data_IF_906884175484
#
_entry.id   IF_906884175484
#
_cell.length_a   1.000
_cell.length_b   1.000
_cell.length_c   1.000
_cell.angle_alpha   90.00
_cell.angle_beta   90.00
_cell.angle_gamma   90.00
#
_symmetry.space_group_name_H-M   'P 1'
#
loop_
_entity.id
_entity.type
_entity.pdbx_description
1 polymer ?
#
# COMPACT_ATOMS: atom_id res chain seq x y z
N UNK A 1 6.58 -8.55 -21.75
CA UNK A 1 4.96 -8.99 -21.90
C UNK A 1 4.73 -8.36 -20.64
N UNK A 2 3.28 -7.43 -20.76
CA UNK A 2 2.45 -6.86 -19.51
C UNK A 2 2.20 -7.84 -18.60
N UNK A 3 1.32 -8.09 -17.75
CA UNK A 3 0.04 -9.05 -17.20
C UNK A 3 -1.09 -8.80 -17.92
N UNK A 4 -1.02 -10.42 -17.83
CA UNK A 4 -2.59 -10.87 -18.66
C UNK A 4 -3.98 -10.60 -17.72
N UNK A 5 -4.82 -9.48 -18.05
CA UNK A 5 -6.07 -8.94 -17.80
C UNK A 5 -6.87 -10.30 -17.44
N UNK A 6 -7.21 -11.35 -17.48
CA UNK A 6 -7.37 -12.41 -17.13
C UNK A 6 -7.35 -13.13 -15.73
N UNK A 7 -5.54 -13.30 -15.46
CA UNK A 7 -5.10 -13.60 -14.30
C UNK A 7 -4.93 -12.44 -13.58
N UNK A 8 -4.77 -11.52 -14.06
CA UNK A 8 -4.48 -10.19 -12.65
C UNK A 8 -5.55 -9.11 -13.53
N UNK A 9 -7.02 -8.83 -13.03
CA UNK A 9 -7.72 -7.99 -13.44
C UNK A 9 -7.51 -7.14 -12.43
N UNK A 10 -7.32 -6.79 -11.36
CA UNK A 10 -7.17 -5.57 -10.70
C UNK A 10 -5.98 -4.55 -10.95
N UNK A 11 -4.67 -5.39 -11.10
CA UNK A 11 -4.07 -4.62 -11.56
C UNK A 11 -3.66 -4.34 -12.32
N UNK A 12 -4.30 -4.87 -13.68
CA UNK A 12 -4.42 -4.54 -15.06
C UNK A 12 -5.61 -3.71 -15.10
N UNK A 13 -6.59 -3.39 -14.33
CA UNK A 13 -7.94 -2.50 -14.09
C UNK A 13 -7.61 -0.83 -14.65
N UNK A 14 -6.65 -0.29 -14.51
CA UNK A 14 -6.41 0.99 -14.55
C UNK A 14 -5.50 1.48 -16.11
N UNK A 15 -5.10 0.14 -16.16
CA UNK A 15 -4.51 0.15 -18.16
C UNK A 15 -5.65 0.34 -18.93
N UNK A 16 -6.73 -0.60 -18.72
CA UNK A 16 -7.64 -0.36 -19.18
C UNK A 16 -8.59 0.62 -19.48
N UNK A 17 -8.52 1.16 -18.56
CA UNK A 17 -9.67 2.51 -18.75
C UNK A 17 -9.90 3.05 -19.89
N UNK A 18 -11.50 3.22 -20.26
CA UNK A 18 -11.55 4.62 -21.06
C UNK A 18 -11.45 5.93 -20.27
N UNK A 19 -12.08 5.80 -19.16
CA UNK A 19 -12.39 7.08 -18.33
C UNK A 19 -12.12 7.21 -17.23
N UNK A 20 -10.77 7.92 -17.00
CA UNK A 20 -10.04 8.10 -15.36
C UNK A 20 -11.38 8.61 -14.46
N UNK A 21 -12.37 9.45 -14.75
CA UNK A 21 -13.50 9.98 -14.17
C UNK A 21 -13.90 8.72 -13.56
N UNK A 22 -14.32 7.55 -14.26
CA UNK A 22 -14.53 6.26 -13.39
C UNK A 22 -14.26 5.85 -12.28
N UNK A 23 -12.93 6.07 -12.64
CA UNK A 23 -11.84 5.45 -10.78
C UNK A 23 -12.35 6.48 -9.99
N UNK A 24 -12.27 7.63 -10.26
CA UNK A 24 -12.78 8.83 -8.73
C UNK A 24 -14.26 8.74 -8.97
N UNK A 25 -15.22 8.11 -9.55
CA UNK A 25 -16.64 8.10 -9.32
C UNK A 25 -17.20 6.66 -8.33
N UNK A 26 -16.01 5.90 -8.52
CA UNK A 26 -16.58 4.60 -7.58
C UNK A 26 -17.06 4.66 -6.13
N UNK A 27 -17.80 4.22 -5.82
CA UNK A 27 -17.89 4.31 -4.36
C UNK A 27 -16.70 3.62 -2.92
N UNK A 28 -17.15 4.26 -1.90
CA UNK A 28 -15.95 3.70 -0.96
C UNK A 28 -15.47 2.32 -1.06
N UNK A 29 -16.45 1.94 -1.01
CA UNK A 29 -16.57 0.83 -1.01
C UNK A 29 -15.71 -0.52 -2.23
N UNK A 30 -16.45 0.09 -3.29
CA UNK A 30 -15.98 -0.28 -4.61
C UNK A 30 -14.64 0.14 -4.88
N UNK A 31 -13.42 0.94 -4.26
CA UNK A 31 -12.04 1.92 -4.18
C UNK A 31 -11.78 0.47 -3.45
N UNK A 32 -12.39 0.07 -2.19
CA UNK A 32 -11.80 -0.82 -1.15
C UNK A 32 -11.76 -2.30 -1.79
N UNK A 33 -12.79 -2.47 -2.70
CA UNK A 33 -12.92 -4.38 -3.20
C UNK A 33 -11.62 -4.01 -3.89
N UNK A 34 -11.99 -2.98 -4.97
CA UNK A 34 -10.55 -2.91 -6.03
C UNK A 34 -8.97 -3.13 -5.27
N UNK A 35 -8.59 -2.59 -4.37
CA UNK A 35 -7.70 -2.26 -3.09
C UNK A 35 -7.21 -3.85 -3.01
N UNK A 36 -8.42 -4.46 -2.30
CA UNK A 36 -8.31 -5.58 -1.41
C UNK A 36 -8.03 -6.49 -2.78
N UNK A 37 -8.06 -6.27 -4.20
CA UNK A 37 -8.15 -7.40 -5.03
C UNK A 37 -6.34 -6.96 -5.63
N UNK A 38 -6.03 -6.00 -5.92
CA UNK A 38 -4.92 -5.21 -6.15
C UNK A 38 -3.74 -6.40 -4.87
N UNK A 39 -3.65 -6.00 -3.69
CA UNK A 39 -2.95 -6.69 -2.80
C UNK A 39 -2.94 -8.11 -3.20
N UNK A 40 -4.26 -8.79 -3.13
CA UNK A 40 -4.00 -10.35 -3.20
C UNK A 40 -3.49 -10.57 -4.45
N UNK A 41 -3.47 -9.81 -5.52
CA UNK A 41 -2.60 -9.84 -7.02
C UNK A 41 -1.50 -9.85 -7.07
N UNK A 42 -0.90 -8.92 -5.96
CA UNK A 42 0.48 -7.84 -5.65
C UNK A 42 1.15 -9.25 -4.95
N UNK A 43 0.56 -9.90 -3.97
CA UNK A 43 1.02 -11.29 -2.96
C UNK A 43 1.27 -12.37 -4.07
N UNK A 44 0.55 -12.64 -5.11
CA UNK A 44 0.87 -13.73 -5.93
C UNK A 44 2.19 -13.16 -6.56
N UNK A 45 1.91 -12.15 -7.26
CA UNK A 45 3.80 -11.57 -7.96
C UNK A 45 4.62 -11.58 -7.14
N UNK A 46 4.72 -10.87 -5.72
CA UNK A 46 5.61 -10.77 -5.13
C UNK A 46 6.05 -12.41 -4.46
N UNK A 47 5.27 -13.26 -4.36
CA UNK A 47 5.74 -14.78 -4.34
C UNK A 47 6.81 -15.29 -5.48
N UNK A 48 6.06 -15.14 -6.56
CA UNK A 48 6.97 -15.78 -7.43
C UNK A 48 8.25 -14.82 -7.55
N UNK A 49 8.52 -13.60 -7.45
CA UNK A 49 9.52 -13.06 -7.57
C UNK A 49 10.40 -13.54 -6.31
N UNK A 50 10.20 -13.76 -5.52
CA UNK A 50 10.57 -13.92 -4.34
C UNK A 50 11.32 -15.69 -4.04
N UNK A 51 10.85 -16.66 -5.06
CA UNK A 51 10.95 -17.62 -5.41
C UNK A 51 12.12 -17.82 -6.03
N UNK A 52 11.64 -17.28 -7.22
CA UNK A 52 13.21 -17.12 -8.13
C UNK A 52 14.51 -16.07 -7.66
N UNK A 53 14.21 -15.56 -6.18
CA UNK A 53 15.58 -14.96 -5.59
C UNK A 53 15.71 -15.55 -4.35
N UNK A 54 15.32 -16.90 -3.92
CA UNK A 54 15.74 -18.04 -3.16
C UNK A 54 17.49 -18.34 -3.35
N UNK A 55 18.19 -18.57 -4.08
CA UNK A 55 19.72 -18.76 -4.33
C UNK A 55 20.46 -18.06 -5.00
N UNK A 56 20.15 -16.68 -5.08
CA UNK A 56 21.33 -15.77 -5.14
C UNK A 56 22.38 -15.46 -3.87
N UNK A 57 22.52 -16.21 -2.88
CA UNK A 57 23.62 -16.32 -2.02
C UNK A 57 23.71 -15.05 -1.27
N UNK A 58 22.89 -14.15 -1.69
CA UNK A 58 22.98 -12.47 -0.93
C UNK A 58 21.63 -11.66 -0.24
N UNK A 59 21.58 -11.03 0.84
CA UNK A 59 20.43 -10.34 1.17
C UNK A 59 19.44 -9.85 0.47
N UNK A 60 18.10 -10.16 0.62
CA UNK A 60 17.20 -9.25 -0.74
C UNK A 60 16.23 -8.46 0.86
N UNK A 61 15.73 -7.14 0.29
CA UNK A 61 15.05 -6.44 0.76
C UNK A 61 13.83 -5.86 -0.05
N UNK A 62 12.71 -6.46 0.67
CA UNK A 62 11.80 -5.92 -0.13
C UNK A 62 10.63 -5.40 0.43
N UNK A 63 9.90 -3.99 -0.07
CA UNK A 63 8.77 -3.78 -0.01
C UNK A 63 7.67 -4.31 -0.45
N UNK A 64 6.79 -4.85 0.27
CA UNK A 64 5.90 -5.95 0.10
C UNK A 64 4.66 -5.79 0.71
N UNK A 65 3.71 -6.30 -0.14
CA UNK A 65 2.23 -6.22 0.01
C UNK A 65 2.03 -7.53 0.67
N UNK A 66 2.69 -8.77 0.65
CA UNK A 66 2.54 -10.15 1.20
C UNK A 66 1.85 -9.54 2.62
N UNK A 67 0.63 -10.55 2.97
CA UNK A 67 -0.34 -10.45 3.96
C UNK A 67 0.47 -10.96 5.44
N UNK A 68 0.24 -10.24 6.71
CA UNK A 68 0.85 -10.78 7.70
C UNK A 68 0.77 -12.46 7.95
N UNK A 69 -0.65 -12.91 7.38
CA UNK A 69 -0.72 -14.26 7.77
C UNK A 69 0.22 -15.42 6.66
N UNK A 70 0.57 -14.40 5.58
CA UNK A 70 1.78 -15.32 4.84
C UNK A 70 3.08 -15.03 4.90
N UNK A 71 3.27 -13.82 5.05
CA UNK A 71 4.61 -14.03 6.23
C UNK A 71 5.10 -14.64 7.06
N UNK A 72 4.23 -14.94 8.15
CA UNK A 72 3.95 -15.60 9.27
C UNK A 72 4.66 -16.74 8.77
N UNK A 73 3.85 -17.53 7.67
CA UNK A 73 4.41 -18.89 7.25
C UNK A 73 5.87 -18.66 6.32
N UNK A 74 6.35 -18.06 6.00
CA UNK A 74 7.56 -17.98 4.92
C UNK A 74 8.50 -17.22 5.78
N UNK A 75 8.53 -16.43 6.46
CA UNK A 75 9.60 -15.68 7.13
C UNK A 75 10.13 -15.88 8.44
N UNK A 76 11.04 -15.90 9.30
CA UNK A 76 11.38 -15.43 10.78
C UNK A 76 11.08 -14.29 11.06
N UNK A 77 10.57 -14.33 12.43
CA UNK A 77 9.73 -13.17 13.06
C UNK A 77 11.38 -12.10 12.40
N UNK A 78 12.60 -11.64 12.97
CA UNK A 78 13.00 -10.94 13.09
C UNK A 78 13.90 -10.53 11.78
N UNK A 79 13.37 -10.95 10.65
CA UNK A 79 13.04 -10.63 8.99
C UNK A 79 11.87 -9.82 8.15
N UNK A 80 11.06 -9.44 9.27
CA UNK A 80 10.07 -8.86 8.73
C UNK A 80 9.79 -7.41 9.98
N UNK A 81 9.67 -6.58 9.12
CA UNK A 81 9.56 -5.24 9.82
C UNK A 81 8.53 -4.61 9.22
N UNK A 82 6.97 -4.22 10.51
CA UNK A 82 5.97 -3.34 9.54
C UNK A 82 6.43 -2.10 10.23
N UNK A 83 6.04 -1.27 9.27
CA UNK A 83 6.41 0.21 9.26
C UNK A 83 4.78 0.71 8.96
N UNK A 84 4.04 1.46 10.33
CA UNK A 84 3.07 1.93 10.47
C UNK A 84 2.86 3.67 10.41
N UNK A 85 1.89 4.18 9.76
CA UNK A 85 1.98 5.47 10.20
C UNK A 85 0.28 5.84 10.78
N UNK A 86 -0.25 6.49 11.52
CA UNK A 86 -1.53 6.87 12.08
C UNK A 86 -2.59 7.31 11.00
N UNK A 87 -3.40 6.45 10.99
CA UNK A 87 -4.50 6.79 9.54
C UNK A 87 -5.00 7.27 9.22
N UNK A 88 -5.42 8.53 10.37
CA UNK A 88 -5.72 9.71 9.83
C UNK A 88 -4.87 11.18 9.43
N UNK A 89 -3.43 10.47 9.32
CA UNK A 89 -2.72 11.66 8.85
C UNK A 89 -2.21 10.89 7.39
N UNK A 90 -2.80 9.85 7.19
CA UNK A 90 -2.15 9.04 5.81
C UNK A 90 -3.05 9.68 5.26
N UNK A 91 -4.74 9.69 5.24
CA UNK A 91 -5.70 9.75 4.95
C UNK A 91 -5.76 11.47 4.40
N UNK A 92 -5.74 12.28 5.50
CA UNK A 92 -5.38 14.21 5.14
C UNK A 92 -4.18 14.45 4.19
N UNK A 93 -3.25 13.74 4.54
CA UNK A 93 -1.77 14.28 3.77
C UNK A 93 -2.04 13.13 2.57
N UNK A 94 -2.86 12.62 1.73
CA UNK A 94 -2.60 11.92 0.65
C UNK A 94 -2.76 12.52 -0.34
N UNK A 95 -2.95 13.73 -0.61
CA UNK A 95 -2.76 14.61 -1.33
C UNK A 95 -1.75 15.63 -1.24
N UNK A 96 -1.12 15.71 -0.37
CA UNK A 96 0.20 16.65 0.02
C UNK A 96 1.27 16.07 -0.20
N UNK A 97 1.36 14.47 -0.84
CA UNK A 97 3.00 13.93 -1.42
C UNK A 97 3.07 14.46 -2.77
N UNK A 98 3.99 14.78 -3.15
CA UNK A 98 4.51 15.46 -4.81
C UNK A 98 4.36 14.30 -5.84
N UNK A 99 3.71 13.07 -5.80
CA UNK A 99 3.67 11.76 -6.36
C UNK A 99 2.97 11.71 -7.39
N UNK A 100 3.22 12.01 -8.97
CA UNK A 100 2.75 12.40 -9.85
C UNK A 100 1.03 11.74 -10.10
N UNK A 101 1.11 10.49 -9.57
CA UNK A 101 -0.41 10.29 -9.54
C UNK A 101 -1.46 10.66 -8.83
N UNK A 102 -0.61 10.78 -7.33
CA UNK A 102 -1.66 11.38 -6.30
C UNK A 102 -2.21 12.93 -7.13
N UNK A 103 -1.16 13.56 -7.65
CA UNK A 103 -1.23 14.89 -8.10
C UNK A 103 -2.24 15.15 -9.38
N UNK A 104 -2.31 13.90 -10.56
CA UNK A 104 -3.37 13.74 -11.49
C UNK A 104 -4.74 12.75 -11.10
N UNK A 105 -4.77 12.53 -9.19
CA UNK A 105 -6.11 12.32 -8.63
C UNK A 105 -6.58 13.06 -8.53
N UNK A 106 -6.09 13.88 -7.93
CA UNK A 106 -6.30 15.20 -7.11
C UNK A 106 -7.03 15.80 -8.22
N UNK A 107 -6.33 16.50 -10.14
CA UNK A 107 -6.85 17.12 -10.77
C UNK A 107 -7.74 16.91 -11.23
N UNK A 108 -7.88 15.35 -11.25
CA UNK A 108 -9.57 14.67 -11.74
C UNK A 108 -10.79 14.81 -10.90
N UNK A 109 -10.27 14.30 -9.22
CA UNK A 109 -11.21 15.21 -8.57
C UNK A 109 -12.18 16.80 -8.42
N UNK A 110 -10.89 17.63 -8.79
CA UNK A 110 -11.04 19.42 -9.16
C UNK A 110 -11.92 19.38 -10.52
N UNK A 111 -11.96 18.54 -11.35
CA UNK A 111 -12.38 18.74 -12.51
C UNK A 111 -13.59 17.74 -12.72
N UNK A 112 -14.26 17.36 -11.85
CA UNK A 112 -15.75 16.84 -11.36
C UNK A 112 -16.97 17.56 -11.35
N UNK A 113 -17.99 17.86 -12.10
CA UNK A 113 -19.20 18.46 -11.60
C UNK A 113 -19.50 19.43 -10.19
N UNK A 114 -19.14 18.35 -9.26
CA UNK A 114 -19.20 18.88 -7.23
C UNK A 114 -17.48 18.41 -7.35
N UNK A 115 -16.83 18.93 -6.88
CA UNK A 115 -15.48 18.53 -6.69
C UNK A 115 -15.66 18.06 -5.14
N UNK A 116 -16.33 18.87 -4.66
CA UNK A 116 -16.27 18.73 -2.76
C UNK A 116 -16.70 17.47 -3.08
N UNK A 117 -17.87 17.19 -3.13
CA UNK A 117 -18.75 15.62 -3.23
C UNK A 117 -17.25 14.51 -3.63
N UNK A 118 -16.59 14.81 -4.63
CA UNK A 118 -15.89 13.94 -5.07
C UNK A 118 -14.75 13.54 -4.11
N UNK A 119 -13.91 14.71 -3.80
CA UNK A 119 -12.97 14.77 -2.69
C UNK A 119 -13.50 14.20 -1.33
N UNK A 120 -14.41 14.29 -0.97
CA UNK A 120 -15.51 13.50 -0.07
C UNK A 120 -15.17 12.27 0.28
N UNK A 121 -15.92 11.70 -1.31
CA UNK A 121 -16.12 10.36 -1.96
C UNK A 121 -14.89 10.02 -2.20
N UNK A 122 -13.85 10.31 -2.33
CA UNK A 122 -12.36 9.71 -2.36
C UNK A 122 -11.73 9.20 -0.76
N UNK A 123 -12.05 10.58 -0.05
CA UNK A 123 -11.71 10.42 1.32
C UNK A 123 -12.56 9.08 2.25
N UNK A 124 -13.48 9.29 1.82
CA UNK A 124 -13.90 7.76 2.95
C UNK A 124 -13.35 6.66 2.00
N UNK A 125 -13.63 6.35 0.91
CA UNK A 125 -12.78 4.89 -0.07
C UNK A 125 -11.22 4.97 0.94
N UNK A 126 -10.37 6.33 0.67
CA UNK A 126 -9.05 6.26 1.45
C UNK A 126 -9.27 6.24 2.91
N UNK A 127 -10.59 6.35 4.09
CA UNK A 127 -10.49 5.68 5.22
C UNK A 127 -10.81 4.48 5.50
N UNK A 128 -11.60 3.85 4.31
CA UNK A 128 -12.04 2.00 4.60
C UNK A 128 -10.94 1.41 4.26
N UNK A 129 -9.72 1.78 3.47
CA UNK A 129 -8.33 1.17 3.36
C UNK A 129 -7.16 1.47 4.34
N UNK A 130 -7.06 2.70 5.04
CA UNK A 130 -6.35 2.83 5.98
C UNK A 130 -7.45 3.11 7.69
N UNK A 131 -7.91 1.76 7.77
CA UNK A 131 -9.20 1.73 9.28
C UNK A 131 -7.99 1.71 10.53
N UNK A 132 -8.96 1.84 11.19
CA UNK A 132 -8.33 1.69 12.77
C UNK A 132 -8.63 -0.34 12.83
N UNK A 133 -8.96 -0.67 12.17
CA UNK A 133 -8.97 -2.03 12.39
C UNK A 133 -7.52 -2.85 11.70
N UNK A 134 -7.41 -2.24 10.26
CA UNK A 134 -6.12 -2.90 9.67
C UNK A 134 -5.13 -2.50 10.74
N UNK A 135 -4.75 -1.22 10.80
CA UNK A 135 -3.88 -0.35 11.76
C UNK A 135 -3.61 -1.78 12.90
N UNK A 136 -4.68 -2.09 14.01
CA UNK A 136 -4.36 -2.63 14.80
C UNK A 136 -4.54 -4.00 14.47
N UNK A 137 -4.42 -4.77 13.27
CA UNK A 137 -3.88 -6.03 12.78
C UNK A 137 -2.51 -6.20 12.61
N UNK A 138 -1.95 -4.50 11.96
CA UNK A 138 -0.55 -5.00 11.57
C UNK A 138 0.33 -4.32 12.86
N UNK A 139 -0.13 -3.21 13.93
CA UNK A 139 0.37 -3.46 15.39
C UNK A 139 0.75 -4.45 16.23
N UNK A 140 -0.49 -5.40 16.19
CA UNK A 140 -0.59 -6.56 16.89
C UNK A 140 0.11 -7.75 16.10
N UNK A 141 0.62 -7.81 14.97
CA UNK A 141 1.09 -8.74 13.74
C UNK A 141 1.61 -9.96 14.62
N UNK A 142 2.79 -9.56 15.60
CA UNK A 142 3.99 -10.07 16.34
C UNK A 142 5.07 -9.77 15.95
N UNK A 143 5.21 -9.26 14.35
CA UNK A 143 6.58 -8.86 13.98
C UNK A 143 7.03 -7.42 14.28
N UNK A 144 8.41 -7.15 14.57
CA UNK A 144 9.13 -5.82 15.04
C UNK A 144 8.39 -4.76 14.31
N UNK A 145 7.85 -3.57 14.92
CA UNK A 145 7.17 -2.45 14.30
C UNK A 145 7.39 -1.45 14.74
N UNK A 146 7.66 -0.49 14.05
CA UNK A 146 8.15 0.97 13.72
C UNK A 146 7.36 1.64 13.11
N UNK A 147 6.38 2.79 14.31
CA UNK A 147 5.32 3.36 14.05
C UNK A 147 5.83 4.92 13.66
N UNK A 148 5.46 5.08 12.46
CA UNK A 148 6.23 6.42 11.72
C UNK A 148 5.68 7.85 12.43
N UNK A 149 6.00 8.49 12.64
CA UNK A 149 5.98 9.86 13.47
C UNK A 149 6.39 10.95 12.68
N UNK A 150 5.86 12.49 12.92
CA UNK A 150 6.18 13.49 11.74
C UNK A 150 7.87 13.87 12.48
N UNK A 151 7.97 13.31 13.81
CA UNK A 151 9.58 14.00 15.19
C UNK A 151 10.22 13.43 14.18
N UNK A 152 10.74 12.44 13.34
CA UNK A 152 11.68 11.61 12.78
C UNK A 152 11.75 12.18 11.59
N UNK A 153 13.19 12.12 11.57
CA UNK A 153 13.27 12.56 9.89
C UNK A 153 13.93 11.05 9.23
N UNK A 154 13.90 10.98 8.03
CA UNK A 154 14.05 9.97 6.99
C UNK A 154 15.68 9.06 7.58
N UNK A 155 16.48 9.83 8.06
CA UNK A 155 18.12 9.56 8.40
C UNK A 155 17.28 8.77 9.71
N UNK A 156 16.41 9.25 10.32
CA UNK A 156 15.99 8.18 12.05
C UNK A 156 15.67 7.35 11.65
N UNK A 157 14.75 7.57 10.62
CA UNK A 157 13.70 6.18 10.26
C UNK A 157 14.47 5.34 10.04
N UNK A 158 15.67 5.20 9.16
CA UNK A 158 16.54 4.53 8.42
C UNK A 158 17.64 3.83 9.45
N UNK A 159 17.98 4.07 10.50
CA UNK A 159 18.76 3.62 11.25
C UNK A 159 17.95 3.18 12.50
N UNK A 160 16.45 3.19 12.66
CA UNK A 160 15.56 2.61 13.18
C UNK A 160 15.59 0.74 12.46
N UNK A 161 15.44 0.97 11.01
CA UNK A 161 15.52 -0.01 10.13
C UNK A 161 16.34 -0.63 10.23
N UNK A 162 18.24 -0.26 9.82
CA UNK A 162 19.19 -0.91 10.21
C UNK A 162 19.22 -1.62 11.32
N UNK A 163 19.04 -1.56 12.62
CA UNK A 163 18.97 -1.62 14.00
C UNK A 163 17.78 -2.80 13.88
N UNK A 164 16.88 -3.02 13.40
CA UNK A 164 15.96 -3.64 13.78
C UNK A 164 16.30 -5.00 13.02
N UNK A 165 17.00 -4.91 11.53
CA UNK A 165 17.57 -5.94 11.16
C UNK A 165 19.21 -6.16 10.95
N UNK A 166 20.16 -5.98 12.17
CA UNK A 166 20.92 -5.75 12.76
C UNK A 166 22.16 -6.01 11.54
N UNK A 167 22.05 -4.64 11.13
CA UNK A 167 22.81 -4.15 10.00
C UNK A 167 23.82 -2.92 10.53
N UNK A 168 24.36 -2.89 11.87
CA UNK A 168 24.88 -1.46 12.21
C UNK A 168 26.07 -1.88 12.21
#
# INVERSE_FOLDING_TARGET
PGLDSTEFPFLTYTRDLEDWHDFIRRTPEEYKAWMDGVSRECEILELRLLDGLKDQGRPVFVDTNISIETLKSIAPEDHVLVMLADPQISVRRFFERPDREKQFLYQLIMDEPDPEKAMENYRKGLMLINSQENYEHYLHSGFHVIIRNESRTILQTLELVEKAFGLD
#
